data_IF_512744736216
#
_entry.id   IF_512744736216
#
_cell.length_a   1.000
_cell.length_b   1.000
_cell.length_c   1.000
_cell.angle_alpha   90.00
_cell.angle_beta   90.00
_cell.angle_gamma   90.00
#
_symmetry.space_group_name_H-M   'P 1'
#
loop_
_entity.id
_entity.type
_entity.pdbx_description
1 polymer ?
#
# COMPACT_ATOMS: atom_id res chain seq x y z
N UNK A 1 16.71 12.40 -13.90
CA UNK A 1 15.77 11.73 -13.65
C UNK A 1 15.85 11.47 -12.26
N UNK A 2 15.13 12.36 -10.84
CA UNK A 2 15.51 11.51 -9.72
C UNK A 2 14.41 10.46 -9.49
N UNK A 3 15.11 9.04 -9.42
CA UNK A 3 13.87 8.17 -9.05
C UNK A 3 13.29 7.99 -8.00
N UNK A 4 12.12 8.04 -8.01
CA UNK A 4 10.49 7.79 -6.95
C UNK A 4 11.42 7.12 -5.82
N UNK A 5 11.14 7.73 -5.02
CA UNK A 5 12.24 7.49 -3.57
C UNK A 5 10.97 5.94 -3.39
N UNK A 6 11.22 4.99 -2.78
CA UNK A 6 10.91 3.86 -2.36
C UNK A 6 11.38 3.84 -1.16
N UNK A 7 10.35 3.60 -0.25
CA UNK A 7 10.68 2.63 1.10
C UNK A 7 11.20 1.06 0.88
N UNK A 8 10.67 0.50 0.09
CA UNK A 8 10.72 -1.15 0.15
C UNK A 8 10.97 -1.39 -1.56
N UNK A 9 11.36 -2.23 -1.65
CA UNK A 9 11.98 -2.99 -3.05
C UNK A 9 10.14 -4.00 -3.21
N UNK A 10 9.00 -3.51 -3.32
CA UNK A 10 8.07 -4.24 -3.27
C UNK A 10 8.09 -5.50 -4.78
N UNK A 11 8.58 -4.76 -5.78
CA UNK A 11 8.36 -6.07 -6.94
C UNK A 11 9.35 -7.03 -6.89
N UNK A 12 10.30 -6.87 -5.71
CA UNK A 12 10.74 -8.10 -5.52
C UNK A 12 9.98 -9.24 -4.88
N UNK A 13 9.04 -9.12 -4.43
CA UNK A 13 8.22 -9.97 -2.81
C UNK A 13 7.60 -10.74 -3.98
N UNK A 14 6.98 -11.84 -2.53
CA UNK A 14 5.84 -12.50 -3.17
C UNK A 14 4.55 -11.78 -3.26
N UNK A 15 3.63 -12.39 -4.47
CA UNK A 15 2.30 -12.33 -4.23
C UNK A 15 1.19 -12.01 -2.37
N UNK A 16 1.91 -13.51 -1.84
CA UNK A 16 1.30 -13.70 -0.63
C UNK A 16 1.65 -12.45 0.71
N UNK A 17 3.24 -12.50 0.88
CA UNK A 17 3.58 -11.15 1.02
C UNK A 17 2.98 -9.59 1.48
N UNK A 18 2.67 -9.71 -0.14
CA UNK A 18 2.57 -8.02 -0.20
C UNK A 18 1.28 -7.99 0.22
N UNK A 19 -0.08 -9.05 -0.20
CA UNK A 19 -1.17 -9.12 0.28
C UNK A 19 -1.57 -9.50 1.83
N UNK A 20 -0.93 -10.23 2.80
CA UNK A 20 -0.46 -10.52 4.01
C UNK A 20 0.27 -9.56 4.15
N UNK A 21 0.51 -7.93 3.98
CA UNK A 21 1.05 -6.85 4.22
C UNK A 21 -0.01 -5.81 4.75
N UNK A 22 -0.79 -6.14 3.20
CA UNK A 22 -2.13 -5.31 2.82
C UNK A 22 -3.14 -5.51 4.35
N UNK A 23 -3.42 -6.74 3.90
CA UNK A 23 -4.42 -7.38 5.09
C UNK A 23 -4.37 -7.04 6.49
N UNK A 24 -2.73 -6.75 7.10
CA UNK A 24 -2.14 -6.44 8.21
C UNK A 24 -2.58 -5.38 8.57
N UNK A 25 -2.44 -4.43 7.23
CA UNK A 25 -2.41 -2.64 7.59
C UNK A 25 -4.15 -2.26 7.50
N UNK A 26 -4.46 -3.15 6.56
CA UNK A 26 -6.54 -2.83 7.18
C UNK A 26 -6.34 -2.58 8.66
N UNK A 27 -6.18 -4.01 8.68
CA UNK A 27 -6.76 -3.61 10.29
C UNK A 27 -6.12 -2.91 11.26
N UNK A 28 -4.79 -2.65 10.92
CA UNK A 28 -4.32 -1.51 11.84
C UNK A 28 -4.78 -0.32 11.18
N UNK A 29 -5.19 0.09 10.31
CA UNK A 29 -6.30 1.45 9.91
C UNK A 29 -7.49 1.62 11.34
N UNK A 30 -8.14 0.26 11.70
CA UNK A 30 -8.94 0.50 12.08
C UNK A 30 -8.79 0.76 13.93
N UNK A 31 -7.60 0.28 14.23
CA UNK A 31 -7.39 0.21 15.71
C UNK A 31 -6.42 1.43 15.93
N UNK A 32 -5.64 1.99 15.61
CA UNK A 32 -4.41 2.83 15.11
C UNK A 32 -4.96 4.47 14.85
N UNK A 33 -4.58 5.32 16.68
CA UNK A 33 -5.48 6.75 15.92
C UNK A 33 -4.34 7.67 15.01
N UNK A 34 -3.05 6.95 15.30
CA UNK A 34 -1.57 7.93 14.52
C UNK A 34 -0.72 6.93 14.08
N UNK A 35 -0.59 6.74 12.67
CA UNK A 35 0.63 6.00 11.49
C UNK A 35 1.79 6.80 11.83
N UNK A 36 3.02 6.01 12.16
CA UNK A 36 4.10 6.72 11.63
C UNK A 36 4.35 6.64 9.89
N UNK A 37 4.98 7.82 9.47
CA UNK A 37 4.81 7.84 8.07
C UNK A 37 5.77 7.02 7.38
N UNK A 38 6.83 6.52 7.97
CA UNK A 38 7.29 5.31 7.46
C UNK A 38 6.05 4.20 7.52
N UNK A 39 4.89 3.61 7.89
CA UNK A 39 4.66 2.79 7.14
C UNK A 39 3.26 3.03 6.38
N UNK A 40 3.24 4.34 6.09
CA UNK A 40 2.53 5.18 5.44
C UNK A 40 2.92 4.59 3.92
N UNK A 41 4.31 4.70 4.22
CA UNK A 41 4.86 4.85 2.73
C UNK A 41 5.55 3.52 2.51
N UNK A 42 5.65 2.54 3.41
CA UNK A 42 5.94 1.19 3.15
C UNK A 42 4.13 0.84 1.93
N UNK A 43 3.22 0.47 2.86
CA UNK A 43 2.33 0.57 2.38
C UNK A 43 1.72 1.03 1.14
N UNK A 44 2.36 2.12 0.96
CA UNK A 44 2.14 2.72 -0.79
C UNK A 44 2.90 2.26 -1.43
N UNK A 45 4.33 1.82 -1.24
CA UNK A 45 4.90 0.40 -1.67
C UNK A 45 4.12 -0.45 -2.40
N UNK A 46 3.82 -0.97 -1.45
CA UNK A 46 2.83 -2.23 -1.16
C UNK A 46 1.94 -2.35 -2.28
N UNK A 47 0.96 -1.07 -2.08
CA UNK A 47 -0.38 -1.52 -2.66
C UNK A 47 -0.30 -0.52 -4.08
N UNK A 48 0.56 0.05 -4.52
CA UNK A 48 1.12 0.42 -5.80
C UNK A 48 1.86 -1.06 -6.90
N UNK A 49 2.45 -2.00 -6.36
CA UNK A 49 2.91 -3.11 -6.64
C UNK A 49 1.37 -4.13 -6.57
N UNK A 50 0.57 -4.12 -5.65
CA UNK A 50 -0.32 -5.04 -5.73
C UNK A 50 -1.49 -4.09 -6.91
N UNK A 51 -1.48 -3.28 -7.30
CA UNK A 51 -2.42 -2.37 -8.03
C UNK A 51 -1.71 -2.93 -9.74
N UNK A 52 -1.13 -2.94 -10.15
CA UNK A 52 0.32 -3.68 -10.76
C UNK A 52 -0.09 -4.69 -11.22
N UNK A 53 0.20 -5.78 -10.41
CA UNK A 53 -0.08 -7.34 -9.95
C UNK A 53 -1.97 -7.14 -10.61
N UNK A 54 -3.09 -6.03 -10.33
CA UNK A 54 -4.09 -6.53 -10.56
C UNK A 54 -4.77 -6.59 -9.27
N UNK A 55 -4.50 -6.56 -7.97
CA UNK A 55 -5.04 -7.07 -7.27
C UNK A 55 -6.30 -6.03 -6.38
N UNK A 56 -5.35 -4.62 -6.08
CA UNK A 56 -6.26 -3.81 -6.07
C UNK A 56 -6.50 -3.43 -6.91
N UNK A 57 -6.84 -1.73 -7.13
CA UNK A 57 -7.71 -0.51 -7.73
C UNK A 57 -7.30 0.66 -7.30
N UNK A 58 -6.83 1.78 -7.42
CA UNK A 58 -7.55 3.38 -6.61
C UNK A 58 -8.53 3.56 -7.52
N UNK A 59 -9.47 3.48 -6.69
CA UNK A 59 -10.50 4.10 -7.02
C UNK A 59 -10.57 6.08 -6.76
N UNK A 60 -10.11 6.68 -5.56
CA UNK A 60 -10.44 7.84 -6.06
C UNK A 60 -8.76 8.23 -4.87
N UNK A 61 -8.17 9.33 -4.72
CA UNK A 61 -6.75 9.74 -4.37
C UNK A 61 -6.03 9.29 -5.01
N UNK A 62 -5.02 8.93 -3.77
CA UNK A 62 -3.07 8.70 -4.06
C UNK A 62 -2.92 7.61 -3.36
N UNK A 63 -1.89 6.63 -3.96
CA UNK A 63 -1.46 5.77 -3.30
C UNK A 63 0.00 6.35 -2.22
N UNK A 64 0.16 7.49 -2.49
CA UNK A 64 1.09 8.50 -1.75
C UNK A 64 0.52 8.92 -0.55
N UNK A 65 -1.07 9.02 -0.22
CA UNK A 65 -1.70 9.70 0.78
C UNK A 65 -2.81 8.49 0.73
N UNK A 66 -2.10 7.43 1.53
CA UNK A 66 -3.21 6.11 1.53
C UNK A 66 -4.07 6.73 2.58
N UNK A 67 -4.33 7.62 3.84
CA UNK A 67 -5.05 7.67 4.40
C UNK A 67 -6.51 8.09 3.91
N UNK A 68 -6.46 9.02 3.06
CA UNK A 68 -7.35 9.80 2.26
C UNK A 68 -8.05 9.23 1.17
N UNK A 69 -7.30 7.97 0.14
CA UNK A 69 -7.05 7.26 -0.32
C UNK A 69 -8.18 6.09 -0.47
N UNK A 70 -9.11 6.15 -1.85
CA UNK A 70 -10.40 4.82 -1.49
C UNK A 70 -10.05 4.37 -2.59
N UNK A 71 -9.49 2.79 -1.58
CA UNK A 71 -8.77 2.06 -2.51
C UNK A 71 -9.57 0.47 -2.70
N UNK A 72 -10.21 0.16 -3.80
CA UNK A 72 -10.49 -1.31 -4.31
C UNK A 72 -9.84 -2.42 -4.15
N UNK A 73 -10.15 -3.39 -3.10
CA UNK A 73 -9.37 -4.83 -3.33
C UNK A 73 -10.29 -6.13 -4.00
N UNK A 74 -9.21 -6.22 -5.27
CA UNK A 74 -10.23 -7.26 -6.35
C UNK A 74 -9.87 -8.50 -5.73
N UNK A 75 -11.00 -9.01 -5.05
CA UNK A 75 -10.74 -10.39 -4.96
C UNK A 75 -10.20 -11.35 -6.29
#
# INVERSE_FOLDING_TARGET
MMSDFKAIHADAMTLEALEGYDDMMVECVVKVENFASLATLVWSDVLKELDKRGRVRLVSGSYDEVGSAIIQRLK
#
